data_IF_887224585946
#
_entry.id   IF_887224585946
#
_cell.length_a   1.000
_cell.length_b   1.000
_cell.length_c   1.000
_cell.angle_alpha   90.00
_cell.angle_beta   90.00
_cell.angle_gamma   90.00
#
_symmetry.space_group_name_H-M   'P 1'
#
loop_
_entity.id
_entity.type
_entity.pdbx_description
1 polymer ?
#
# COMPACT_ATOMS: atom_id res chain seq x y z
N UNK A 1 18.26 -33.03 30.89
CA UNK A 1 17.50 -31.84 30.11
C UNK A 1 18.51 -31.46 28.60
N UNK A 2 17.84 -32.20 27.54
CA UNK A 2 18.71 -31.84 26.10
C UNK A 2 18.29 -30.40 25.82
N UNK A 3 19.09 -29.55 25.30
CA UNK A 3 19.15 -28.15 24.99
C UNK A 3 20.30 -27.29 24.94
N UNK A 4 21.23 -28.02 24.03
CA UNK A 4 22.42 -27.23 23.58
C UNK A 4 23.12 -27.25 22.12
N UNK A 5 22.29 -27.36 21.31
CA UNK A 5 22.65 -26.96 19.95
C UNK A 5 21.79 -25.86 19.41
N UNK A 6 21.76 -24.35 19.81
CA UNK A 6 21.18 -23.05 18.72
C UNK A 6 22.07 -22.56 18.38
N UNK A 7 22.76 -22.70 17.60
CA UNK A 7 23.66 -21.93 16.19
C UNK A 7 25.45 -21.16 16.51
N UNK A 8 26.17 -22.15 15.72
CA UNK A 8 27.42 -21.59 15.15
C UNK A 8 26.50 -20.59 13.75
N UNK A 9 26.86 -19.33 14.34
CA UNK A 9 26.38 -17.81 13.26
C UNK A 9 27.83 -18.00 12.87
N UNK A 10 27.77 -18.23 11.54
CA UNK A 10 29.38 -18.14 11.02
C UNK A 10 29.83 -16.32 11.48
N UNK A 11 31.34 -16.80 11.10
CA UNK A 11 32.13 -15.53 11.53
C UNK A 11 31.84 -14.01 10.93
N UNK A 12 31.26 -14.08 9.67
CA UNK A 12 30.44 -13.28 8.92
C UNK A 12 29.30 -13.03 9.25
N UNK A 13 28.53 -13.78 9.72
CA UNK A 13 26.99 -13.79 10.03
C UNK A 13 27.22 -12.82 11.68
N UNK A 14 27.83 -13.39 12.64
CA UNK A 14 28.14 -12.45 13.79
C UNK A 14 28.81 -11.10 13.73
N UNK A 15 29.94 -10.80 12.50
CA UNK A 15 29.96 -9.12 12.23
C UNK A 15 28.63 -8.44 12.06
N UNK A 16 27.99 -9.01 10.91
CA UNK A 16 26.63 -8.55 10.41
C UNK A 16 25.80 -8.21 11.81
N UNK A 17 25.88 -9.21 12.80
CA UNK A 17 24.46 -8.87 13.42
C UNK A 17 25.17 -8.26 14.49
N UNK A 18 26.69 -8.24 14.09
CA UNK A 18 26.95 -6.83 16.37
C UNK A 18 27.22 -5.19 14.94
N UNK A 19 27.08 -5.33 14.01
CA UNK A 19 26.53 -4.18 13.24
C UNK A 19 25.30 -3.72 13.13
N UNK A 20 24.53 -4.54 13.06
CA UNK A 20 22.92 -4.00 13.22
C UNK A 20 22.45 -3.88 14.54
N UNK A 21 23.35 -4.44 15.40
CA UNK A 21 22.74 -3.84 17.15
C UNK A 21 23.67 -2.91 16.96
N UNK A 22 24.79 -2.39 16.70
CA UNK A 22 25.56 -1.20 17.27
C UNK A 22 24.80 0.22 16.20
N UNK A 23 24.03 -0.10 15.10
CA UNK A 23 23.21 0.87 14.56
C UNK A 23 22.20 1.08 14.94
N UNK A 24 21.52 -0.18 15.93
CA UNK A 24 20.12 0.09 16.24
C UNK A 24 20.73 0.99 17.58
N UNK A 25 21.55 0.53 18.55
CA UNK A 25 21.83 1.88 19.76
C UNK A 25 22.19 2.47 19.45
N UNK A 26 22.62 3.26 18.40
CA UNK A 26 23.24 4.23 18.48
C UNK A 26 21.69 5.69 17.97
N UNK A 27 21.03 4.68 16.88
CA UNK A 27 19.33 5.05 16.86
C UNK A 27 18.48 5.53 18.20
N UNK A 28 18.61 3.97 18.89
CA UNK A 28 18.08 3.96 19.91
C UNK A 28 18.64 5.30 21.37
N UNK A 29 19.47 5.50 21.72
CA UNK A 29 20.57 6.91 21.86
C UNK A 29 19.75 7.97 22.15
N UNK A 30 20.29 8.45 20.11
CA UNK A 30 19.89 9.72 19.93
C UNK A 30 17.98 9.79 20.18
N UNK A 31 17.35 9.07 19.87
CA UNK A 31 16.06 8.83 20.13
C UNK A 31 15.41 9.15 21.89
N UNK A 32 16.40 8.43 22.81
CA UNK A 32 16.07 8.62 24.19
C UNK A 32 16.71 9.90 24.75
N UNK A 33 17.48 10.48 24.03
CA UNK A 33 18.40 11.80 24.50
C UNK A 33 17.59 13.43 23.75
N UNK A 34 16.62 12.98 22.96
CA UNK A 34 15.28 14.19 22.56
C UNK A 34 14.38 13.72 23.30
N UNK A 35 13.88 12.43 23.70
CA UNK A 35 12.31 12.15 24.62
C UNK A 35 12.62 12.41 25.65
N UNK A 36 14.13 12.08 26.26
CA UNK A 36 14.23 12.77 27.94
C UNK A 36 14.40 13.90 28.08
N UNK A 37 14.65 14.69 27.18
CA UNK A 37 15.27 16.38 27.40
C UNK A 37 14.00 17.18 28.03
N UNK A 38 13.48 17.60 29.07
CA UNK A 38 12.65 18.41 29.87
C UNK A 38 12.36 19.67 28.39
N UNK A 39 12.95 20.23 28.28
CA UNK A 39 12.80 21.51 27.92
C UNK A 39 12.71 21.82 26.23
N UNK A 40 12.49 20.03 25.72
CA UNK A 40 12.53 20.38 24.10
C UNK A 40 10.94 20.74 23.56
N UNK A 41 10.26 21.20 24.80
CA UNK A 41 9.05 22.00 24.45
C UNK A 41 9.11 22.88 24.17
N UNK A 42 10.02 24.10 24.86
CA UNK A 42 10.66 25.13 24.75
C UNK A 42 11.33 25.47 23.91
N UNK A 43 12.39 24.68 23.11
CA UNK A 43 13.02 25.21 21.46
C UNK A 43 12.04 25.23 20.37
N UNK A 44 11.12 25.69 20.67
CA UNK A 44 10.34 25.46 18.89
C UNK A 44 9.97 24.40 18.45
N UNK A 45 10.37 23.16 19.47
CA UNK A 45 10.37 21.75 18.50
C UNK A 45 9.38 20.81 19.47
N UNK A 46 8.56 22.43 19.82
CA UNK A 46 6.74 21.44 20.52
C UNK A 46 6.59 20.59 19.47
N UNK A 47 6.30 19.27 19.72
CA UNK A 47 5.53 17.72 19.44
C UNK A 47 6.15 16.58 19.69
N UNK A 48 5.84 15.64 18.45
CA UNK A 48 6.46 14.37 18.04
C UNK A 48 8.08 14.80 17.74
N UNK A 49 9.19 13.22 18.13
CA UNK A 49 10.42 13.19 17.57
C UNK A 49 10.19 13.56 16.08
N UNK A 50 10.89 14.08 15.86
CA UNK A 50 11.53 14.16 14.05
C UNK A 50 12.15 12.57 14.17
N UNK A 51 11.53 12.23 12.82
CA UNK A 51 12.62 11.18 12.20
C UNK A 51 12.84 11.19 11.03
N UNK A 52 14.56 11.40 10.96
CA UNK A 52 14.57 11.59 9.20
C UNK A 52 14.16 10.44 8.73
N UNK A 53 14.23 8.76 9.18
CA UNK A 53 13.90 7.79 8.41
C UNK A 53 12.37 8.00 7.37
N UNK A 54 11.86 8.18 8.56
CA UNK A 54 10.43 8.63 8.11
C UNK A 54 10.24 9.24 7.04
N UNK A 55 10.74 10.48 7.49
CA UNK A 55 10.77 11.74 6.25
C UNK A 55 11.27 11.19 5.11
N UNK A 56 12.55 10.61 5.02
CA UNK A 56 12.95 10.14 3.39
C UNK A 56 11.82 8.87 2.95
N UNK A 57 11.27 8.14 3.88
CA UNK A 57 10.54 7.34 3.15
C UNK A 57 8.90 8.31 2.63
N UNK A 58 8.49 9.02 3.64
CA UNK A 58 7.48 9.83 2.93
C UNK A 58 7.84 10.51 1.60
N UNK A 59 8.80 11.38 1.54
CA UNK A 59 9.51 11.82 0.32
C UNK A 59 9.81 10.71 -0.84
N UNK A 60 10.42 9.75 -0.37
CA UNK A 60 10.63 8.85 -1.79
C UNK A 60 9.22 8.51 -2.02
N UNK A 61 8.06 8.35 -1.61
CA UNK A 61 6.54 8.22 -1.91
C UNK A 61 5.83 9.05 -2.55
N UNK A 62 6.45 10.33 -2.24
CA UNK A 62 6.08 11.59 -2.90
C UNK A 62 6.46 12.03 -4.08
N UNK A 63 8.19 11.65 -4.40
CA UNK A 63 8.74 11.47 -5.68
C UNK A 63 9.16 10.57 -6.37
N UNK A 64 7.85 9.61 -6.06
CA UNK A 64 7.43 8.37 -7.50
C UNK A 64 7.65 8.62 -8.48
N UNK A 65 6.76 9.54 -9.02
CA UNK A 65 6.41 10.55 -10.17
C UNK A 65 7.90 10.65 -10.97
N UNK A 66 8.88 11.01 -10.19
CA UNK A 66 10.33 11.87 -11.14
C UNK A 66 11.26 10.46 -11.05
N UNK A 67 10.72 9.43 -10.32
CA UNK A 67 11.96 7.91 -10.78
C UNK A 67 11.35 7.09 -11.29
N UNK A 68 9.63 7.36 -11.99
CA UNK A 68 9.44 6.45 -12.50
C UNK A 68 10.11 6.04 -14.22
N UNK A 69 10.52 4.55 -14.18
CA UNK A 69 11.07 4.26 -15.48
C UNK A 69 9.90 3.28 -16.48
N UNK A 70 9.66 4.15 -17.66
CA UNK A 70 9.01 3.70 -18.37
C UNK A 70 9.45 2.59 -18.82
N UNK A 71 8.87 1.55 -18.67
CA UNK A 71 9.22 -0.19 -19.11
C UNK A 71 8.10 -0.49 -19.57
N UNK A 72 8.07 -1.49 -20.85
CA UNK A 72 7.16 -2.35 -20.91
C UNK A 72 6.35 -2.90 -20.23
N UNK A 73 6.46 -3.91 -18.86
CA UNK A 73 6.19 -4.62 -17.66
C UNK A 73 4.99 -3.25 -17.33
N UNK A 74 5.49 -2.22 -17.04
CA UNK A 74 4.70 -1.06 -15.77
C UNK A 74 3.83 -0.59 -17.20
N UNK A 75 4.05 -0.27 -18.61
CA UNK A 75 3.20 -0.16 -19.23
C UNK A 75 1.78 -0.95 -19.52
N UNK A 76 2.03 -2.29 -20.04
CA UNK A 76 0.92 -2.88 -19.79
C UNK A 76 0.16 -3.31 -18.72
N UNK A 77 0.79 -3.08 -17.40
CA UNK A 77 0.23 -2.89 -16.16
C UNK A 77 -0.76 -1.71 -15.82
N UNK A 78 -0.21 -0.23 -15.97
CA UNK A 78 -1.00 0.47 -16.02
C UNK A 78 -2.37 -0.04 -16.88
N UNK A 79 -1.92 -0.10 -18.25
CA UNK A 79 -2.82 -0.46 -19.70
C UNK A 79 -4.20 -1.23 -19.07
N UNK A 80 -4.04 -2.54 -18.46
CA UNK A 80 -4.49 -3.62 -17.71
C UNK A 80 -5.13 -3.06 -16.88
N UNK A 81 -4.89 -1.83 -15.85
CA UNK A 81 -5.54 -1.58 -14.54
C UNK A 81 -6.65 -0.21 -15.07
N UNK A 82 -6.57 0.25 -16.26
CA UNK A 82 -7.69 1.19 -16.71
C UNK A 82 -8.48 0.85 -17.19
N UNK A 83 -7.89 -0.68 -18.38
CA UNK A 83 -8.55 -1.02 -19.57
C UNK A 83 -9.62 -1.88 -19.08
N UNK A 84 -9.10 -2.82 -17.78
CA UNK A 84 -9.87 -3.55 -17.46
C UNK A 84 -11.48 -3.42 -16.54
N UNK A 85 -11.11 -2.30 -15.99
CA UNK A 85 -12.59 -2.03 -15.24
C UNK A 85 -13.95 -1.42 -16.38
N UNK A 86 -13.27 -0.64 -17.20
CA UNK A 86 -13.72 -0.10 -18.13
C UNK A 86 -14.78 -0.93 -18.77
N UNK A 87 -13.94 -2.08 -20.02
CA UNK A 87 -14.09 -3.44 -20.29
C UNK A 87 -15.04 -4.49 -19.53
N UNK A 88 -15.17 -4.71 -18.19
CA UNK A 88 -15.87 -5.10 -17.53
C UNK A 88 -17.30 -4.37 -17.20
N UNK A 89 -17.41 -3.42 -16.75
CA UNK A 89 -17.99 -2.44 -16.60
C UNK A 89 -19.06 -2.64 -17.86
N UNK A 90 -18.59 -2.32 -18.72
CA UNK A 90 -19.41 -2.28 -19.97
C UNK A 90 -20.15 -3.39 -20.27
N UNK A 91 -19.17 -4.70 -20.18
CA UNK A 91 -20.17 -6.28 -20.59
C UNK A 91 -20.79 -6.38 -19.16
N UNK A 92 -20.69 -6.06 -18.33
CA UNK A 92 -21.52 -6.51 -17.20
C UNK A 92 -22.96 -5.67 -17.63
N UNK A 93 -22.88 -4.26 -17.34
CA UNK A 93 -23.99 -3.61 -18.38
C UNK A 93 -24.68 -3.79 -19.28
N UNK A 94 -23.96 -4.22 -20.60
CA UNK A 94 -24.39 -4.81 -21.56
C UNK A 94 -25.39 -6.07 -21.85
N UNK A 95 -24.93 -6.90 -20.92
CA UNK A 95 -25.56 -8.32 -21.00
C UNK A 95 -26.64 -8.16 -20.08
N UNK A 96 -26.51 -7.25 -19.05
CA UNK A 96 -27.85 -7.19 -18.10
C UNK A 96 -29.13 -6.32 -18.78
N UNK A 97 -28.73 -5.78 -19.88
CA UNK A 97 -29.44 -5.15 -20.88
C UNK A 97 -30.40 -5.88 -21.57
N UNK A 98 -29.63 -6.46 -21.92
CA UNK A 98 -29.88 -8.18 -23.23
C UNK A 98 -30.66 -8.68 -22.41
N UNK A 99 -30.08 -9.60 -21.20
CA UNK A 99 -30.94 -10.14 -20.78
C UNK A 99 -32.80 -9.29 -20.32
N UNK A 100 -32.72 -8.62 -20.07
CA UNK A 100 -34.08 -7.95 -19.66
C UNK A 100 -34.71 -7.67 -20.46
N UNK A 101 -34.27 -6.97 -22.00
CA UNK A 101 -34.95 -6.81 -22.92
C UNK A 101 -35.06 -7.98 -23.66
N UNK A 102 -34.35 -9.27 -23.53
CA UNK A 102 -35.08 -10.35 -23.85
C UNK A 102 -36.29 -10.64 -22.85
N UNK A 103 -36.46 -10.33 -21.41
CA UNK A 103 -37.48 -10.61 -20.54
C UNK A 103 -38.48 -10.71 -21.24
N UNK A 104 -38.43 -8.83 -21.96
CA UNK A 104 -39.80 -7.96 -22.00
C UNK A 104 -40.54 -8.49 -22.92
N UNK A 105 -39.57 -9.13 -24.68
CA UNK A 105 -39.62 -9.42 -25.81
C UNK A 105 -40.70 -10.78 -25.69
N UNK A 106 -40.17 -11.57 -24.68
CA UNK A 106 -40.40 -13.05 -24.43
C UNK A 106 -42.10 -13.02 -23.55
N UNK A 107 -41.96 -11.72 -23.07
CA UNK A 107 -43.54 -11.85 -22.00
C UNK A 107 -42.80 -12.26 -21.21
N UNK A 108 -42.13 -12.77 -20.24
CA UNK A 108 -41.77 -13.25 -18.94
C UNK A 108 -42.08 -12.08 -17.92
N UNK A 109 -41.89 -11.28 -18.13
CA UNK A 109 -42.37 -9.68 -17.33
C UNK A 109 -43.62 -9.25 -18.30
N UNK A 110 -44.51 -9.47 -17.49
CA UNK A 110 -45.39 -8.33 -17.93
C UNK A 110 -45.33 -6.90 -17.60
N UNK A 111 -46.07 -6.39 -18.25
CA UNK A 111 -45.99 -4.94 -18.25
C UNK A 111 -46.37 -4.15 -16.73
N UNK A 112 -47.24 -5.08 -16.26
CA UNK A 112 -47.42 -4.10 -14.55
C UNK A 112 -46.75 -4.63 -13.62
N UNK A 113 -45.39 -5.51 -14.18
CA UNK A 113 -44.55 -5.75 -12.82
C UNK A 113 -43.20 -5.08 -13.72
N UNK A 114 -43.24 -4.00 -14.43
CA UNK A 114 -42.03 -3.84 -14.82
C UNK A 114 -41.51 -2.35 -13.95
N UNK A 115 -40.11 -2.29 -13.57
CA UNK A 115 -39.73 -1.41 -12.61
C UNK A 115 -39.94 -0.16 -12.88
N UNK A 116 -39.91 0.09 -14.31
CA UNK A 116 -39.21 1.68 -14.78
C UNK A 116 -41.01 2.05 -16.07
N UNK A 117 -41.35 1.59 -15.20
CA UNK A 117 -42.83 2.06 -16.85
C UNK A 117 -43.76 2.92 -16.71
N UNK A 118 -43.54 4.05 -15.59
CA UNK A 118 -43.43 4.77 -15.58
C UNK A 118 -42.71 6.52 -15.60
N UNK A 119 -41.68 6.25 -15.24
CA UNK A 119 -40.59 7.06 -15.82
C UNK A 119 -40.16 7.24 -17.49
#
# INVERSE_FOLDING_TARGET
MSGRETYDVSRVERKILEEKAKRRAILRHEYLKQIENPFRQALGTGGTVDDPSVNRFMAMRAAGAEYFKPTWKNGLWQLGWVVAPIVIVTYVVYKSREAKEHSYRTGQVSYRDRPEKFI
#
